data_IF_184837645579
#
_entry.id   IF_184837645579
#
_cell.length_a   1.000
_cell.length_b   1.000
_cell.length_c   1.000
_cell.angle_alpha   90.00
_cell.angle_beta   90.00
_cell.angle_gamma   90.00
#
_symmetry.space_group_name_H-M   'P 1'
#
loop_
_entity.id
_entity.type
_entity.pdbx_description
1 polymer ?
#
# COMPACT_ATOMS: atom_id res chain seq x y z
N UNK A 1 -0.19 -11.56 -38.74
CA UNK A 1 1.60 -12.06 -39.33
C UNK A 1 1.45 -10.38 -39.12
N UNK A 2 1.51 -10.16 -37.78
CA UNK A 2 2.23 -9.00 -37.36
C UNK A 2 3.11 -9.22 -35.88
N UNK A 3 3.09 -9.64 -35.13
CA UNK A 3 3.09 -9.81 -33.66
C UNK A 3 4.85 -10.10 -33.41
N UNK A 4 5.45 -10.54 -34.58
CA UNK A 4 7.09 -11.34 -34.35
C UNK A 4 7.63 -10.15 -34.72
N UNK A 5 7.55 -9.06 -35.46
CA UNK A 5 8.21 -7.87 -36.01
C UNK A 5 9.06 -7.30 -35.17
N UNK A 6 7.85 -6.72 -34.24
CA UNK A 6 8.46 -5.59 -33.23
C UNK A 6 9.34 -5.85 -32.37
N UNK A 7 9.69 -7.02 -31.82
CA UNK A 7 10.13 -7.48 -30.60
C UNK A 7 11.65 -7.17 -31.64
N UNK A 8 11.81 -7.94 -32.89
CA UNK A 8 13.27 -7.93 -33.38
C UNK A 8 14.04 -6.65 -33.33
N UNK A 9 13.10 -5.41 -33.49
CA UNK A 9 13.76 -4.08 -34.06
C UNK A 9 13.75 -3.40 -32.33
N UNK A 10 13.11 -3.81 -31.43
CA UNK A 10 14.05 -3.21 -30.18
C UNK A 10 15.63 -3.46 -29.70
N UNK A 11 15.68 -5.05 -30.22
CA UNK A 11 17.09 -5.82 -29.42
C UNK A 11 17.92 -5.00 -30.61
N UNK A 12 17.78 -4.84 -31.64
CA UNK A 12 18.55 -4.18 -32.83
C UNK A 12 18.88 -3.00 -32.37
N UNK A 13 17.94 -1.89 -31.79
CA UNK A 13 17.99 -0.84 -31.28
C UNK A 13 18.70 -0.06 -29.98
N UNK A 14 18.40 -1.69 -28.98
CA UNK A 14 19.49 -1.23 -27.80
C UNK A 14 20.61 -1.76 -27.81
N UNK A 15 21.24 -2.45 -28.32
CA UNK A 15 22.55 -2.63 -28.32
C UNK A 15 23.54 -2.15 -28.88
N UNK A 16 23.56 -0.91 -29.89
CA UNK A 16 24.53 -0.06 -29.77
C UNK A 16 24.21 0.97 -29.10
N UNK A 17 23.29 1.57 -28.39
CA UNK A 17 23.18 2.63 -27.69
C UNK A 17 23.57 2.15 -26.41
N UNK A 18 24.24 1.09 -26.14
CA UNK A 18 25.15 0.44 -24.90
C UNK A 18 26.62 0.52 -24.96
N UNK A 19 26.68 0.29 -26.34
CA UNK A 19 28.13 0.11 -26.48
C UNK A 19 28.98 1.69 -26.37
N UNK A 20 28.18 2.86 -26.08
CA UNK A 20 28.40 4.14 -25.75
C UNK A 20 28.86 4.42 -24.59
N UNK A 21 29.93 4.69 -24.51
CA UNK A 21 30.28 4.63 -22.17
C UNK A 21 29.22 5.96 -21.55
N UNK A 22 28.80 7.01 -22.49
CA UNK A 22 28.46 7.83 -21.82
C UNK A 22 26.91 7.72 -21.63
N UNK A 23 26.36 6.98 -22.52
CA UNK A 23 25.09 6.26 -22.56
C UNK A 23 24.84 5.55 -21.62
N UNK A 24 25.88 4.72 -20.80
CA UNK A 24 25.82 4.00 -20.31
C UNK A 24 25.71 4.38 -18.51
N UNK A 25 26.27 5.23 -18.39
CA UNK A 25 26.77 6.64 -17.29
C UNK A 25 25.05 7.54 -17.27
N UNK A 26 24.89 7.78 -18.58
CA UNK A 26 23.53 9.00 -18.53
C UNK A 26 22.21 7.48 -17.66
N UNK A 27 22.02 6.43 -18.57
CA UNK A 27 21.27 5.29 -17.93
C UNK A 27 21.34 4.71 -16.09
N UNK A 28 22.73 4.81 -15.49
CA UNK A 28 22.82 4.92 -14.21
C UNK A 28 22.28 5.73 -13.46
N UNK A 29 22.64 7.30 -13.97
CA UNK A 29 22.08 8.18 -13.40
C UNK A 29 20.69 8.19 -13.58
N UNK A 30 20.17 8.16 -14.86
CA UNK A 30 18.69 7.94 -15.51
C UNK A 30 17.59 6.79 -13.64
N UNK A 31 18.40 5.44 -14.34
CA UNK A 31 18.33 4.39 -13.31
C UNK A 31 18.33 4.65 -11.69
N UNK A 32 19.51 5.69 -11.21
CA UNK A 32 19.47 5.94 -9.68
C UNK A 32 18.06 7.34 -9.65
N UNK A 33 17.98 8.17 -10.71
CA UNK A 33 16.48 9.00 -10.09
C UNK A 33 15.27 8.86 -10.25
N UNK A 34 14.92 7.15 -10.88
CA UNK A 34 13.65 6.78 -10.90
C UNK A 34 13.33 6.03 -10.24
N UNK A 35 14.67 4.60 -9.27
CA UNK A 35 14.29 4.27 -8.24
C UNK A 35 13.35 5.01 -6.98
N UNK A 36 13.74 6.62 -6.59
CA UNK A 36 12.49 7.16 -5.47
C UNK A 36 11.22 7.63 -5.76
N UNK A 37 10.95 6.96 -7.32
CA UNK A 37 9.44 7.89 -8.16
C UNK A 37 8.73 6.17 -7.63
N UNK A 38 9.37 4.98 -7.47
CA UNK A 38 8.46 4.13 -6.95
C UNK A 38 8.76 4.02 -5.61
N UNK A 39 7.27 4.44 -4.77
CA UNK A 39 7.21 4.78 -3.12
C UNK A 39 7.20 2.79 -2.96
N UNK A 40 8.10 2.54 -1.73
CA UNK A 40 8.42 1.40 -1.80
C UNK A 40 7.02 0.53 -1.37
N UNK A 41 6.44 -0.35 -2.00
CA UNK A 41 5.03 -1.19 -2.12
C UNK A 41 5.30 -2.07 -0.53
N UNK A 42 5.50 -1.31 0.53
CA UNK A 42 5.49 -2.00 1.94
C UNK A 42 4.04 -2.62 1.92
N UNK A 43 4.28 -3.92 1.33
CA UNK A 43 3.19 -5.55 1.53
C UNK A 43 3.56 -5.77 3.22
N UNK A 44 4.48 -5.24 3.77
CA UNK A 44 4.24 -6.06 4.98
C UNK A 44 3.15 -5.60 6.03
N UNK A 45 2.03 -4.60 5.66
CA UNK A 45 1.17 -4.00 6.42
C UNK A 45 -0.30 -5.38 5.78
N UNK A 46 0.27 -6.16 4.98
CA UNK A 46 -0.80 -7.45 4.80
C UNK A 46 -0.28 -8.60 5.55
N UNK A 47 0.69 -8.71 6.12
CA UNK A 47 1.42 -9.83 6.98
C UNK A 47 0.60 -9.53 8.33
N UNK A 48 -0.53 -10.27 7.98
CA UNK A 48 -0.98 -10.58 9.77
C UNK A 48 -0.51 -11.11 10.67
N UNK A 49 -0.54 -10.03 11.78
CA UNK A 49 0.74 -10.41 13.48
C UNK A 49 -0.35 -11.82 13.61
N UNK A 50 0.13 -12.73 13.12
CA UNK A 50 0.72 -13.86 13.47
C UNK A 50 1.88 -14.04 13.69
N UNK A 51 2.14 -14.15 14.88
CA UNK A 51 3.29 -14.62 15.67
C UNK A 51 4.47 -13.08 15.59
N UNK A 52 4.03 -12.22 16.88
CA UNK A 52 5.30 -12.12 17.09
C UNK A 52 5.11 -11.82 18.83
N UNK A 53 4.95 -13.06 19.05
CA UNK A 53 5.20 -12.66 20.74
C UNK A 53 6.86 -12.38 21.08
N UNK A 54 7.47 -11.36 20.79
CA UNK A 54 8.67 -11.15 21.64
C UNK A 54 9.04 -9.22 21.13
N UNK A 55 7.96 -8.48 21.51
CA UNK A 55 8.50 -7.49 21.76
C UNK A 55 7.84 -6.98 23.60
N UNK A 56 8.43 -7.64 24.55
CA UNK A 56 8.45 -6.78 26.13
C UNK A 56 10.09 -6.22 25.96
N UNK A 57 9.50 -4.54 26.01
CA UNK A 57 9.77 -4.90 27.88
C UNK A 57 10.44 -2.93 27.99
N UNK A 58 10.28 -2.37 27.11
CA UNK A 58 11.49 -1.24 27.67
C UNK A 58 10.17 -0.03 27.55
N UNK A 59 9.28 0.29 27.32
CA UNK A 59 8.36 1.69 27.30
C UNK A 59 7.39 1.57 28.82
N UNK A 60 8.08 2.11 30.01
CA UNK A 60 7.09 2.51 31.38
C UNK A 60 6.06 3.94 31.38
N UNK A 61 5.05 3.03 30.32
CA UNK A 61 3.92 4.05 30.53
C UNK A 61 3.90 4.04 32.05
N UNK A 62 3.42 5.55 33.06
CA UNK A 62 3.18 5.93 34.32
C UNK A 62 1.69 5.89 34.29
N UNK A 63 1.30 5.23 34.62
CA UNK A 63 -0.35 4.52 34.75
C UNK A 63 -1.26 5.45 35.92
N UNK A 64 -1.77 6.03 34.83
CA UNK A 64 -3.77 6.70 35.57
C UNK A 64 -4.14 5.17 35.65
N UNK A 65 -5.06 5.36 36.43
CA UNK A 65 -5.93 4.24 37.31
C UNK A 65 -7.23 4.03 36.15
N UNK A 66 -7.42 4.04 35.32
CA UNK A 66 -8.63 3.57 33.90
C UNK A 66 -7.77 2.44 33.51
N UNK A 67 -7.60 1.24 33.57
CA UNK A 67 -7.00 0.19 32.43
C UNK A 67 -8.27 -0.42 32.12
N UNK A 68 -9.08 0.51 30.93
CA UNK A 68 -9.71 -0.38 30.32
C UNK A 68 -8.70 -0.72 28.75
N UNK A 69 -8.44 -2.17 28.70
CA UNK A 69 -8.13 -2.66 27.95
C UNK A 69 -8.87 -3.90 27.16
N UNK A 70 -10.56 -4.21 27.48
CA UNK A 70 -11.25 -5.13 26.63
C UNK A 70 -10.73 -5.31 25.56
N UNK A 71 -10.00 -6.01 25.15
CA UNK A 71 -9.68 -6.67 23.19
C UNK A 71 -10.81 -7.88 23.62
N UNK A 72 -11.58 -7.60 22.37
CA UNK A 72 -12.82 -9.28 21.94
C UNK A 72 -11.77 -10.24 22.04
N UNK A 73 -11.74 -11.48 22.19
CA UNK A 73 -11.46 -12.43 21.87
C UNK A 73 -11.02 -12.63 20.59
N UNK A 74 -11.95 -12.59 19.85
CA UNK A 74 -11.92 -12.92 18.29
C UNK A 74 -13.12 -11.64 17.31
N UNK A 75 -11.66 -10.92 16.94
CA UNK A 75 -12.33 -9.55 16.22
C UNK A 75 -13.41 -10.77 14.82
N UNK A 76 -14.52 -9.66 14.51
CA UNK A 76 -15.53 -10.73 13.36
C UNK A 76 -14.85 -10.92 12.63
N UNK A 77 -15.22 -11.57 11.34
CA UNK A 77 -13.86 -12.06 10.27
C UNK A 77 -14.46 -11.16 9.60
N UNK A 78 -13.15 -10.44 9.28
CA UNK A 78 -13.55 -9.06 8.17
C UNK A 78 -13.39 -9.58 6.78
N UNK A 79 -14.71 -9.55 5.80
CA UNK A 79 -14.22 -9.98 4.53
C UNK A 79 -14.36 -8.16 3.95
N UNK A 80 -13.12 -8.08 2.68
CA UNK A 80 -12.58 -7.36 2.40
C UNK A 80 -13.53 -7.46 1.11
N UNK A 81 -14.86 -6.51 1.15
CA UNK A 81 -16.49 -6.61 0.66
C UNK A 81 -16.22 -5.87 -0.86
N UNK A 82 -14.96 -4.94 -1.26
CA UNK A 82 -14.90 -3.69 -2.43
C UNK A 82 -13.72 -3.39 -2.70
N UNK A 83 -13.16 -3.29 -3.46
CA UNK A 83 -12.14 -1.71 -3.62
C UNK A 83 -12.81 -0.54 -4.03
N UNK A 84 -12.24 0.30 -3.32
CA UNK A 84 -12.73 2.01 -3.41
C UNK A 84 -11.76 2.91 -3.80
N UNK A 85 -12.28 3.65 -5.27
CA UNK A 85 -11.80 4.86 -5.34
C UNK A 85 -11.83 5.85 -4.45
N UNK A 86 -11.20 7.16 -4.47
CA UNK A 86 -11.12 8.09 -3.42
C UNK A 86 -12.11 8.61 -3.57
N UNK A 87 -12.61 9.12 -5.16
CA UNK A 87 -13.68 9.24 -5.50
C UNK A 87 -15.30 8.92 -5.30
N UNK A 88 -15.19 7.57 -5.65
CA UNK A 88 -16.66 6.48 -5.00
C UNK A 88 -16.60 6.80 -3.56
N UNK A 89 -15.61 6.66 -2.50
CA UNK A 89 -15.56 6.96 -1.31
C UNK A 89 -16.19 8.61 -0.82
N UNK A 90 -15.76 9.58 -1.52
CA UNK A 90 -16.04 10.73 -1.58
C UNK A 90 -18.34 10.81 -1.10
N UNK A 91 -18.65 9.74 -1.87
CA UNK A 91 -20.27 9.83 -1.95
C UNK A 91 -20.82 9.05 -0.50
N UNK A 92 -19.89 8.48 0.20
CA UNK A 92 -19.75 7.89 1.40
C UNK A 92 -19.61 8.59 3.00
N UNK A 93 -19.85 10.10 2.22
CA UNK A 93 -19.77 10.97 3.76
C UNK A 93 -21.27 11.31 4.93
N UNK A 94 -21.80 10.45 4.73
CA UNK A 94 -22.70 10.33 5.76
C UNK A 94 -23.97 11.32 6.00
N UNK A 95 -24.40 12.30 4.60
CA UNK A 95 -25.42 13.41 4.60
C UNK A 95 -26.43 12.71 4.21
N UNK A 96 -27.14 13.16 4.25
CA UNK A 96 -29.00 12.66 4.56
C UNK A 96 -29.51 11.24 5.29
N UNK A 97 -28.36 10.85 5.89
CA UNK A 97 -28.98 9.51 6.63
C UNK A 97 -28.09 8.29 6.03
N UNK A 98 -27.44 8.72 4.79
CA UNK A 98 -26.21 8.09 4.11
C UNK A 98 -25.12 6.98 5.48
N UNK A 99 -24.74 5.72 4.32
CA UNK A 99 -23.68 5.24 4.72
C UNK A 99 -22.70 6.11 5.19
N UNK A 100 -22.12 5.66 5.90
CA UNK A 100 -20.58 6.40 6.45
C UNK A 100 -19.69 5.36 6.03
N UNK A 101 -18.62 5.83 5.27
CA UNK A 101 -17.15 4.97 4.59
C UNK A 101 -15.80 5.69 4.83
N UNK A 102 -15.15 4.97 5.48
CA UNK A 102 -14.05 6.38 5.87
C UNK A 102 -12.55 5.24 5.63
N UNK A 103 -11.21 5.88 4.67
CA UNK A 103 -10.41 5.13 4.66
C UNK A 103 -8.86 4.87 5.38
N UNK A 104 -8.59 4.21 5.79
CA UNK A 104 -7.63 4.75 7.10
C UNK A 104 -6.27 3.44 6.39
N UNK A 105 -5.15 3.53 5.94
CA UNK A 105 -4.00 2.84 5.77
C UNK A 105 -4.54 2.14 4.43
N UNK A 106 -5.48 2.49 3.40
CA UNK A 106 -5.91 1.89 2.15
C UNK A 106 -6.78 0.83 2.67
N UNK A 107 -7.22 0.91 3.89
CA UNK A 107 -8.26 0.17 4.05
C UNK A 107 -9.90 1.03 4.40
N UNK A 108 -10.77 0.78 4.08
CA UNK A 108 -12.61 0.94 4.01
C UNK A 108 -12.61 0.30 5.15
N UNK A 109 -13.50 1.37 6.32
CA UNK A 109 -14.08 0.92 7.36
C UNK A 109 -15.83 1.89 7.52
N UNK A 110 -16.45 0.64 7.98
CA UNK A 110 -18.28 1.45 7.78
C UNK A 110 -17.98 1.52 8.95
N UNK A 111 -18.63 3.11 9.24
CA UNK A 111 -18.72 3.61 10.82
C UNK A 111 -20.25 4.44 10.85
N UNK A 112 -21.02 3.37 9.86
CA UNK A 112 -22.42 4.11 9.93
C UNK A 112 -23.22 3.50 10.93
N UNK A 113 -22.37 2.96 11.94
CA UNK A 113 -23.29 2.10 13.58
C UNK A 113 -22.81 3.52 14.56
N UNK A 114 -22.07 4.69 14.27
CA UNK A 114 -21.62 5.28 15.49
C UNK A 114 -22.21 6.85 15.08
N UNK A 115 -23.62 6.98 14.54
CA UNK A 115 -24.44 7.88 14.83
C UNK A 115 -25.37 8.28 15.60
#
# INVERSE_FOLDING_TARGET
MSILTFDSELWTTCLPFLTNPINVVLLVILGYAIIPLFPSFKFDDLRSPEDVTEIKQDLKIETSPIQYNWKPAKLPDSVVWRTYTPLELRSFDGANGGKILFAINKLVYDLSSGR
#
